data_IF_438195813157
#
_entry.id   IF_438195813157
#
_cell.length_a   1.000
_cell.length_b   1.000
_cell.length_c   1.000
_cell.angle_alpha   90.00
_cell.angle_beta   90.00
_cell.angle_gamma   90.00
#
_symmetry.space_group_name_H-M   'P 1'
#
loop_
_entity.id
_entity.type
_entity.pdbx_description
1 polymer ?
#
# COMPACT_ATOMS: atom_id res chain seq x y z
N UNK A 1 6.29 27.36 9.64
CA UNK A 1 6.31 28.29 10.57
C UNK A 1 5.78 28.26 12.03
N UNK A 2 4.33 28.18 11.74
CA UNK A 2 3.84 28.46 13.00
C UNK A 2 3.72 26.98 13.95
N UNK A 3 4.18 25.97 13.33
CA UNK A 3 4.11 24.56 14.24
C UNK A 3 5.04 24.28 14.42
N UNK A 4 6.17 24.71 14.14
CA UNK A 4 7.50 24.01 14.39
C UNK A 4 8.60 25.68 14.85
N UNK A 5 8.32 26.51 14.42
CA UNK A 5 9.00 27.97 15.34
C UNK A 5 9.71 28.37 13.78
N UNK A 6 10.19 27.81 12.72
CA UNK A 6 10.61 27.90 11.57
C UNK A 6 10.86 29.50 10.96
N UNK A 7 12.22 30.00 10.44
CA UNK A 7 11.40 31.08 9.77
C UNK A 7 11.23 30.90 8.53
N UNK A 8 11.09 31.83 7.55
CA UNK A 8 10.21 31.98 6.17
C UNK A 8 11.22 31.29 5.16
N UNK A 9 12.31 31.79 5.15
CA UNK A 9 13.61 31.66 4.33
C UNK A 9 13.77 29.96 4.36
N UNK A 10 14.08 29.44 5.90
CA UNK A 10 14.18 28.16 5.98
C UNK A 10 13.24 27.43 5.92
N UNK A 11 11.89 27.66 5.63
CA UNK A 11 10.56 26.80 5.50
C UNK A 11 10.60 27.14 4.22
N UNK A 12 11.09 27.98 3.22
CA UNK A 12 11.11 27.77 1.66
C UNK A 12 11.97 27.11 1.16
N UNK A 13 13.14 26.90 1.57
CA UNK A 13 14.50 25.98 1.22
C UNK A 13 13.79 24.61 1.85
N UNK A 14 13.36 24.23 2.46
CA UNK A 14 12.71 23.21 2.53
C UNK A 14 11.54 22.58 1.63
N UNK A 15 10.84 23.52 1.42
CA UNK A 15 10.19 23.44 0.45
C UNK A 15 10.78 23.16 -1.18
N UNK A 16 11.48 24.03 -1.62
CA UNK A 16 12.21 23.98 -2.70
C UNK A 16 13.14 23.00 -3.01
N UNK A 17 13.12 22.32 -1.98
CA UNK A 17 14.29 20.99 -2.13
C UNK A 17 13.74 19.71 -2.25
N UNK A 18 12.29 19.62 -1.59
CA UNK A 18 11.44 18.66 -2.18
C UNK A 18 10.90 18.99 -3.52
N UNK A 19 10.63 17.12 -4.23
CA UNK A 19 9.46 17.30 -5.41
C UNK A 19 8.60 18.47 -5.47
N UNK A 20 7.92 19.06 -6.44
CA UNK A 20 7.09 19.95 -6.83
C UNK A 20 5.76 19.05 -6.73
N UNK A 21 4.66 19.94 -5.85
CA UNK A 21 3.86 19.56 -6.04
C UNK A 21 3.13 19.07 -7.36
N UNK A 22 2.90 19.30 -8.22
CA UNK A 22 2.08 18.86 -9.25
C UNK A 22 2.80 18.06 -9.80
N UNK A 23 3.91 18.01 -9.98
CA UNK A 23 4.95 16.47 -10.01
C UNK A 23 4.83 15.39 -9.22
N UNK A 24 4.71 15.71 -8.05
CA UNK A 24 4.08 14.37 -6.92
C UNK A 24 2.88 14.03 -7.12
N UNK A 25 2.18 14.91 -7.86
CA UNK A 25 0.64 14.39 -8.10
C UNK A 25 0.64 13.64 -9.41
N UNK A 26 1.63 13.67 -10.23
CA UNK A 26 1.47 12.80 -11.44
C UNK A 26 1.32 11.54 -11.02
N UNK A 27 2.59 11.58 -10.26
CA UNK A 27 3.06 9.92 -9.79
C UNK A 27 2.51 9.15 -9.12
N UNK A 28 1.21 10.19 -8.07
CA UNK A 28 0.39 9.38 -7.09
C UNK A 28 -0.86 8.60 -7.62
N UNK A 29 -0.90 7.63 -6.98
CA UNK A 29 -2.10 6.23 -7.59
C UNK A 29 -3.27 6.95 -6.53
N UNK A 30 -3.16 7.96 -5.22
CA UNK A 30 -4.44 8.61 -5.06
C UNK A 30 -3.80 9.50 -4.23
N UNK A 31 -4.87 10.58 -4.15
CA UNK A 31 -4.36 11.77 -3.31
C UNK A 31 -5.59 12.30 -2.55
N UNK A 32 -5.15 12.68 -1.24
CA UNK A 32 -5.81 12.86 0.32
C UNK A 32 -5.66 14.77 -0.02
N UNK A 33 -6.91 15.16 -0.26
CA UNK A 33 -6.76 16.92 0.44
C UNK A 33 -6.59 17.19 1.71
N UNK A 34 -6.10 17.67 2.74
CA UNK A 34 -6.07 17.71 3.74
C UNK A 34 -6.18 19.83 4.12
N UNK A 35 -6.29 20.64 3.06
CA UNK A 35 -6.19 21.90 2.73
C UNK A 35 -8.03 22.26 3.63
N UNK A 36 -8.49 21.27 3.97
CA UNK A 36 -10.01 21.24 4.04
C UNK A 36 -10.01 21.12 5.84
N UNK A 37 -11.31 21.29 6.08
CA UNK A 37 -11.88 20.40 8.12
C UNK A 37 -11.12 18.93 8.12
N UNK A 38 -10.93 18.57 9.29
CA UNK A 38 -10.71 17.41 10.21
C UNK A 38 -11.46 15.91 9.31
N UNK A 39 -12.89 15.98 9.05
CA UNK A 39 -13.69 15.58 9.32
C UNK A 39 -13.82 15.25 7.50
N UNK A 40 -13.67 16.39 6.48
CA UNK A 40 -13.61 15.82 4.99
C UNK A 40 -12.18 15.01 5.18
N UNK A 41 -10.89 15.19 5.94
CA UNK A 41 -10.06 14.56 5.63
C UNK A 41 -10.41 13.29 5.84
N UNK A 42 -11.06 13.19 7.00
CA UNK A 42 -11.32 11.46 7.44
C UNK A 42 -12.27 10.78 6.27
N UNK A 43 -13.03 11.50 5.91
CA UNK A 43 -14.06 11.03 5.10
C UNK A 43 -13.45 10.13 3.62
N UNK A 44 -12.55 10.48 3.01
CA UNK A 44 -11.43 10.67 2.01
C UNK A 44 -10.54 9.53 1.95
N UNK A 45 -10.32 9.32 3.57
CA UNK A 45 -9.07 8.19 4.24
C UNK A 45 -10.08 7.09 4.73
N UNK A 46 -11.51 7.30 5.17
CA UNK A 46 -12.07 6.28 4.56
C UNK A 46 -12.40 5.30 3.37
N UNK A 47 -13.39 6.64 2.64
CA UNK A 47 -12.86 5.92 1.24
C UNK A 47 -12.02 4.92 0.79
N UNK A 48 -11.21 5.53 0.40
CA UNK A 48 -9.83 5.26 0.25
C UNK A 48 -8.87 3.70 0.71
N UNK A 49 -9.69 3.80 2.26
CA UNK A 49 -9.53 2.17 3.26
C UNK A 49 -10.03 1.25 2.68
N UNK A 50 -11.41 1.93 2.14
CA UNK A 50 -12.62 0.72 2.04
C UNK A 50 -12.26 0.55 0.49
N UNK A 51 -11.94 1.06 -0.31
CA UNK A 51 -11.64 0.75 -1.87
C UNK A 51 -10.22 -0.34 -2.02
N UNK A 52 -9.06 -0.21 -1.12
CA UNK A 52 -7.73 -0.61 -1.02
C UNK A 52 -8.39 -2.15 -0.14
N UNK A 53 -8.97 -2.15 1.00
CA UNK A 53 -9.28 -3.61 1.76
C UNK A 53 -10.15 -4.36 0.68
N UNK A 54 -11.27 -3.89 -0.10
CA UNK A 54 -11.61 -4.07 -0.91
C UNK A 54 -11.01 -5.26 -2.33
N UNK A 55 -9.89 -4.62 -2.32
CA UNK A 55 -8.67 -5.69 -3.63
C UNK A 55 -8.36 -6.70 -2.75
N UNK A 56 -8.95 -7.79 -3.38
CA UNK A 56 -8.89 -9.14 -3.10
C UNK A 56 -7.91 -9.68 -3.62
N UNK A 57 -6.75 -8.82 -3.87
CA UNK A 57 -5.28 -9.36 -4.48
C UNK A 57 -4.35 -10.38 -3.37
N UNK A 58 -4.45 -10.18 -2.50
CA UNK A 58 -4.24 -11.26 -1.23
C UNK A 58 -4.68 -12.55 -1.48
N UNK A 59 -5.77 -12.74 -1.96
CA UNK A 59 -6.55 -13.93 -2.37
C UNK A 59 -5.98 -14.80 -3.00
N UNK A 60 -5.00 -14.21 -4.37
CA UNK A 60 -4.54 -14.97 -5.50
C UNK A 60 -2.77 -14.90 -4.64
N UNK A 61 -2.06 -14.55 -3.94
CA UNK A 61 -1.19 -14.87 -3.84
C UNK A 61 -1.23 -16.19 -2.40
N UNK A 62 -2.62 -16.00 -1.39
CA UNK A 62 -2.67 -16.92 -0.66
C UNK A 62 -3.38 -18.57 -1.92
N UNK A 63 -3.72 -18.14 -3.00
CA UNK A 63 -3.96 -19.57 -3.73
C UNK A 63 -2.82 -19.85 -4.43
N UNK A 64 -1.85 -19.29 -4.76
CA UNK A 64 -0.33 -19.52 -5.10
C UNK A 64 -0.16 -20.74 -4.38
N UNK A 65 0.41 -20.06 -2.85
CA UNK A 65 0.79 -20.76 -2.01
C UNK A 65 0.27 -22.01 -2.02
N UNK A 66 -0.91 -22.20 -1.75
CA UNK A 66 -1.85 -22.97 -1.72
C UNK A 66 -1.66 -24.38 -2.11
N UNK A 67 -1.81 -23.87 -3.83
CA UNK A 67 -1.11 -24.39 -5.31
C UNK A 67 0.15 -25.07 -4.38
N UNK A 68 1.16 -24.53 -4.29
CA UNK A 68 2.82 -24.88 -4.17
C UNK A 68 2.72 -26.25 -3.21
N UNK A 69 2.08 -26.20 -1.91
CA UNK A 69 2.14 -26.47 -0.67
C UNK A 69 1.51 -27.99 -1.09
N UNK A 70 0.14 -28.03 -1.93
CA UNK A 70 -0.58 -29.34 -2.20
C UNK A 70 -0.39 -30.06 -3.08
N UNK A 71 1.20 -29.25 -4.41
CA UNK A 71 1.71 -29.99 -5.16
C UNK A 71 2.80 -30.48 -4.37
N UNK A 72 3.57 -29.86 -3.61
CA UNK A 72 4.79 -30.86 -3.05
C UNK A 72 4.16 -31.82 -2.15
N UNK A 73 2.75 -31.22 -1.66
CA UNK A 73 2.41 -32.48 -0.56
C UNK A 73 1.97 -33.91 -0.93
N UNK A 74 1.57 -33.81 -2.71
CA UNK A 74 1.01 -34.66 -3.05
C UNK A 74 2.43 -35.37 -3.92
N UNK A 75 3.62 -35.08 -4.11
CA UNK A 75 4.69 -35.16 -4.74
C UNK A 75 5.14 -36.38 -3.78
N UNK A 76 5.09 -36.02 -2.43
CA UNK A 76 5.97 -36.90 -1.36
C UNK A 76 5.18 -38.17 -1.62
N UNK A 77 3.55 -37.78 -1.17
CA UNK A 77 2.68 -38.76 -0.97
C UNK A 77 3.05 -40.03 -1.84
N UNK A 78 2.94 -39.32 -3.34
CA UNK A 78 3.55 -40.39 -4.40
C UNK A 78 4.49 -40.89 -4.67
N UNK A 79 5.66 -40.70 -4.12
CA UNK A 79 6.92 -40.93 -3.69
C UNK A 79 6.78 -41.81 -2.56
N UNK A 80 6.82 -41.80 -1.53
CA UNK A 80 6.26 -42.65 -0.55
C UNK A 80 5.23 -43.63 -0.66
N UNK A 81 4.62 -43.55 -1.67
CA UNK A 81 3.64 -44.65 -2.49
C UNK A 81 4.20 -45.86 -2.76
N UNK A 82 5.58 -45.11 -3.15
CA UNK A 82 5.84 -45.52 -4.71
C UNK A 82 7.33 -46.34 -4.22
N UNK A 83 7.99 -46.32 -3.28
CA UNK A 83 8.61 -46.82 -2.35
C UNK A 83 8.58 -47.51 -1.39
N UNK A 84 6.91 -47.89 -0.89
CA UNK A 84 6.62 -48.23 0.13
C UNK A 84 5.79 -49.90 -0.71
N UNK A 85 5.45 -49.65 -1.93
CA UNK A 85 4.74 -50.69 -2.47
C UNK A 85 5.46 -51.21 -3.86
#
# INVERSE_FOLDING_TARGET
MKRNGLGVAEAEARISSQLPLDEKRKWATHVIDNCGDRESTRRQVLRLHAQLEDSLHFLWARLAVGTAVAGLGGLVFLLIRHFIS
#
